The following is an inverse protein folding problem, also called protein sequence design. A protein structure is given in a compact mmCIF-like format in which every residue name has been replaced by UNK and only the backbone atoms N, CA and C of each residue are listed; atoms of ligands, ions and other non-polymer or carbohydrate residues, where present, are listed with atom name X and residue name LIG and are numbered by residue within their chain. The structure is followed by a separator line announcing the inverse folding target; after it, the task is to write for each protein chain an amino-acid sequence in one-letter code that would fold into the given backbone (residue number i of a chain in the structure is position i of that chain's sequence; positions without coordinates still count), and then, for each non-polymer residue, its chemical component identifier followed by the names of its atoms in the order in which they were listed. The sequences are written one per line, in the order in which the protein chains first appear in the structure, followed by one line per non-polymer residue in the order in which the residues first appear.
data_IF_906452025900
#
_entry.id   IF_906452025900
#
_cell.length_a   1.000
_cell.length_b   1.000
_cell.length_c   1.000
_cell.angle_alpha   90.00
_cell.angle_beta   90.00
_cell.angle_gamma   90.00
#
_symmetry.space_group_name_H-M   'P 1'
#
loop_
_entity.id
_entity.type
_entity.pdbx_description
1 polymer ?
#
# COMPACT_ATOMS: atom_id res chain seq x y z
N UNK A 1 -8.39 -27.76 -6.68
CA UNK A 1 -8.00 -26.39 -7.52
C UNK A 1 -8.67 -25.29 -7.00
N UNK A 2 -7.40 -24.34 -6.77
CA UNK A 2 -8.29 -22.73 -6.40
C UNK A 2 -7.96 -22.08 -7.46
N UNK A 3 -7.55 -20.89 -7.10
CA UNK A 3 -7.67 -19.33 -8.48
C UNK A 3 -6.95 -19.47 -9.22
N UNK A 4 -6.65 -19.33 -10.34
CA UNK A 4 -5.68 -19.95 -11.66
C UNK A 4 -5.67 -18.49 -12.73
N UNK A 5 -6.79 -17.34 -11.90
CA UNK A 5 -6.66 -16.27 -13.22
C UNK A 5 -5.34 -15.22 -12.74
N UNK A 6 -5.55 -13.67 -13.78
CA UNK A 6 -4.61 -13.00 -13.67
C UNK A 6 -4.99 -11.68 -12.98
N UNK A 7 -4.32 -11.26 -11.90
CA UNK A 7 -4.99 -10.16 -12.18
C UNK A 7 -3.86 -8.71 -11.60
N UNK A 8 -4.53 -7.60 -12.05
CA UNK A 8 -3.58 -6.44 -12.19
C UNK A 8 -4.19 -4.82 -11.68
N UNK A 9 -3.31 -4.12 -10.73
CA UNK A 9 -3.64 -3.13 -10.03
C UNK A 9 -5.25 -3.43 -9.11
N UNK A 10 -4.86 -4.02 -8.62
CA UNK A 10 -5.77 -4.41 -7.36
C UNK A 10 -5.26 -3.95 -6.38
N UNK A 11 -6.20 -3.13 -5.50
CA UNK A 11 -6.82 -2.59 -4.10
C UNK A 11 -7.33 -3.45 -3.22
N UNK A 12 -6.43 -4.04 -2.51
CA UNK A 12 -7.48 -4.40 -1.40
C UNK A 12 -7.25 -3.84 0.46
N UNK A 13 -7.74 -3.58 1.16
CA UNK A 13 -8.00 -3.07 2.20
C UNK A 13 -8.52 -3.96 3.52
N UNK A 14 -8.35 -3.82 4.94
CA UNK A 14 -8.91 -4.49 5.85
C UNK A 14 -8.93 -3.35 6.88
N UNK A 15 -10.07 -3.65 7.47
CA UNK A 15 -10.83 -2.91 8.98
C UNK A 15 -9.31 -3.12 9.88
N UNK A 16 -9.96 -2.61 10.91
CA UNK A 16 -9.21 -2.86 12.46
C UNK A 16 -9.39 -4.66 12.92
N UNK A 17 -10.47 -4.64 12.45
CA UNK A 17 -10.89 -6.29 12.71
C UNK A 17 -10.59 -7.33 12.07
N UNK A 18 -10.09 -6.47 10.21
CA UNK A 18 -10.11 -7.59 9.49
C UNK A 18 -8.66 -8.47 9.48
N UNK A 19 -8.76 -9.99 8.74
CA UNK A 19 -7.87 -10.36 8.64
C UNK A 19 -6.67 -10.30 7.97
N UNK A 20 -7.08 -10.92 6.74
CA UNK A 20 -5.96 -10.67 5.96
C UNK A 20 -6.40 -10.48 4.70
N UNK A 21 -5.76 -9.25 3.62
CA UNK A 21 -6.33 -8.61 2.42
C UNK A 21 -5.90 -9.29 1.44
N UNK A 22 -4.81 -10.85 1.34
CA UNK A 22 -5.01 -11.86 1.05
C UNK A 22 -5.00 -13.20 1.27
N UNK A 23 -5.98 -14.29 0.86
CA UNK A 23 -5.33 -15.39 1.56
C UNK A 23 -5.79 -16.73 0.24
N UNK A 24 -4.93 -17.05 0.24
CA UNK A 24 -4.97 -18.04 -0.73
C UNK A 24 -4.44 -19.39 -0.35
N UNK A 25 -5.31 -20.70 -0.90
CA UNK A 25 -4.97 -21.89 -1.00
C UNK A 25 -5.54 -22.88 -1.60
N UNK A 26 -4.56 -23.98 -1.65
CA UNK A 26 -4.96 -24.93 -2.39
C UNK A 26 -5.63 -26.11 -2.38
N UNK A 27 -6.53 -27.21 -3.19
CA UNK A 27 -7.17 -28.86 -2.48
C UNK A 27 -6.01 -29.37 -2.19
N UNK A 28 -6.17 -29.59 -0.88
CA UNK A 28 -4.84 -30.68 -0.05
C UNK A 28 -5.78 -31.74 -0.53
N UNK A 29 -4.62 -32.91 -0.71
CA UNK A 29 -5.38 -34.34 -0.67
C UNK A 29 -4.72 -35.20 0.41
N UNK A 30 -5.22 -36.34 1.30
CA UNK A 30 -4.73 -36.73 2.14
C UNK A 30 -2.99 -37.15 2.09
N UNK A 31 -2.88 -37.41 0.71
CA UNK A 31 -1.07 -37.34 0.90
C UNK A 31 -0.63 -36.14 0.02
N UNK A 32 -0.16 -35.25 0.91
CA UNK A 32 0.30 -33.93 1.05
C UNK A 32 1.44 -33.37 0.13
N UNK A 33 2.54 -34.74 -0.86
CA UNK A 33 2.91 -34.77 -1.86
C UNK A 33 2.08 -34.66 -3.21
N UNK A 34 0.66 -35.05 -3.67
CA UNK A 34 -0.18 -35.29 -4.74
C UNK A 34 -0.97 -33.92 -4.98
N UNK A 35 -0.07 -32.79 -5.49
CA UNK A 35 -0.81 -31.77 -5.73
C UNK A 35 0.00 -30.93 -7.37
N UNK A 36 0.79 -32.18 -7.56
CA UNK A 36 1.01 -31.56 -8.86
C UNK A 36 0.03 -31.64 -10.08
N UNK A 37 0.09 -30.11 -10.75
CA UNK A 37 -0.96 -30.26 -11.65
C UNK A 37 -2.37 -29.76 -11.31
N UNK A 38 -2.57 -29.20 -10.40
CA UNK A 38 -3.79 -29.05 -9.41
C UNK A 38 -3.98 -28.16 -8.30
N UNK A 39 -2.66 -27.18 -8.40
CA UNK A 39 -2.76 -26.26 -7.23
C UNK A 39 -3.34 -24.73 -7.67
N UNK A 40 -3.69 -23.61 -6.80
CA UNK A 40 -3.98 -22.47 -7.21
C UNK A 40 -2.42 -21.90 -7.87
N UNK A 41 -3.06 -21.18 -8.34
CA UNK A 41 -1.36 -20.55 -9.39
C UNK A 41 -2.18 -18.88 -9.79
N UNK A 42 -2.61 -18.28 -8.80
CA UNK A 42 -2.67 -16.73 -9.19
C UNK A 42 -1.79 -16.12 -9.60
N UNK A 43 -1.58 -15.01 -10.87
CA UNK A 43 -0.75 -14.23 -11.06
C UNK A 43 -1.32 -12.89 -10.96
N UNK A 44 -0.67 -12.27 -9.86
CA UNK A 44 -0.79 -10.89 -9.18
C UNK A 44 -0.03 -10.34 -9.67
N UNK A 45 -0.12 -9.22 -10.17
CA UNK A 45 1.08 -7.78 -10.29
C UNK A 45 0.58 -6.73 -9.98
N UNK A 46 1.00 -5.68 -9.59
CA UNK A 46 0.28 -4.38 -9.04
C UNK A 46 -0.65 -3.95 -8.54
N UNK A 47 0.04 -4.81 -7.13
CA UNK A 47 -1.43 -4.52 -6.38
C UNK A 47 -0.85 -3.67 -4.72
N UNK A 48 -1.98 -3.07 -4.07
CA UNK A 48 -1.84 -2.80 -2.94
C UNK A 48 -2.21 -3.27 -1.96
N UNK A 49 -2.25 -3.71 -0.59
CA UNK A 49 -2.79 -4.51 0.04
C UNK A 49 -2.05 -3.16 1.69
N UNK A 50 -3.25 -2.90 2.04
CA UNK A 50 -3.67 -2.48 3.22
C UNK A 50 -4.24 -2.62 4.65
N UNK A 51 -3.42 -3.11 5.71
CA UNK A 51 -3.60 -3.48 6.72
C UNK A 51 -4.66 -2.59 7.79
N UNK A 52 -5.45 -3.71 8.78
CA UNK A 52 -5.86 -2.27 9.16
C UNK A 52 -5.58 -2.01 10.92
N UNK A 53 -3.98 -1.97 10.66
CA UNK A 53 -3.80 -1.66 12.32
C UNK A 53 -3.31 -0.36 11.96
N UNK A 54 -3.16 0.40 13.18
CA UNK A 54 -2.73 2.21 13.49
C UNK A 54 -1.07 1.58 13.87
N UNK A 55 -0.08 1.91 13.25
CA UNK A 55 1.03 2.24 13.43
C UNK A 55 1.44 3.41 15.23
N UNK A 56 0.51 3.75 15.40
CA UNK A 56 0.25 4.92 16.28
C UNK A 56 -0.02 4.08 17.52
N UNK A 57 1.05 3.44 17.57
CA UNK A 57 1.34 2.70 19.48
C UNK A 57 0.13 2.18 20.08
N UNK A 58 -0.80 0.92 20.08
CA UNK A 58 -1.56 0.47 20.77
C UNK A 58 -2.49 0.05 19.89
N UNK A 59 -2.78 0.15 18.82
CA UNK A 59 -4.01 -0.64 18.23
C UNK A 59 -3.40 -1.81 17.49
N UNK A 60 -2.73 -2.87 18.09
CA UNK A 60 -2.83 -4.38 17.99
C UNK A 60 -4.02 -4.20 16.77
N UNK A 61 -3.97 -4.73 15.83
CA UNK A 61 -5.45 -5.28 15.25
C UNK A 61 -5.57 -6.60 15.75
N UNK A 62 -6.52 -6.90 16.19
CA UNK A 62 -6.57 -8.25 17.12
C UNK A 62 -7.32 -9.01 16.06
N UNK A 63 -6.27 -9.75 14.90
CA UNK A 63 -7.04 -10.61 14.04
C UNK A 63 -7.99 -11.39 14.95
N UNK A 64 -9.34 -11.71 14.59
CA UNK A 64 -10.45 -12.16 15.47
C UNK A 64 -10.37 -13.35 15.14
N UNK A 65 -8.98 -14.30 14.71
CA UNK A 65 -8.82 -15.54 14.46
C UNK A 65 -9.03 -16.66 15.79
N UNK A 66 -10.36 -17.24 16.00
CA UNK A 66 -10.53 -17.61 16.88
C UNK A 66 -9.91 -19.09 16.85
N UNK A 67 -8.53 -18.89 17.73
CA UNK A 67 -7.72 -20.54 18.10
C UNK A 67 -7.37 -21.16 17.40
N UNK A 68 -7.32 -20.94 16.30
CA UNK A 68 -6.44 -22.00 15.51
C UNK A 68 -5.02 -21.29 14.80
N UNK A 69 -4.78 -20.09 14.80
CA UNK A 69 -3.59 -19.62 13.95
C UNK A 69 -3.07 -18.03 14.79
N UNK A 70 -2.34 -18.11 15.75
CA UNK A 70 -1.62 -16.92 15.93
C UNK A 70 -0.94 -15.52 15.86
N UNK A 71 -0.84 -15.54 14.49
CA UNK A 71 0.44 -15.00 13.60
C UNK A 71 -1.12 -14.33 12.56
N UNK A 72 -0.31 -12.93 12.94
CA UNK A 72 -1.48 -12.17 11.94
C UNK A 72 -0.46 -11.60 10.76
N UNK A 73 -0.84 -12.44 9.51
CA UNK A 73 -0.19 -11.91 8.19
C UNK A 73 -1.10 -11.25 7.88
N UNK A 74 -0.42 -10.03 6.96
CA UNK A 74 -1.41 -9.88 6.31
C UNK A 74 -1.89 -9.66 4.93
N UNK A 75 -1.29 -11.07 4.38
CA UNK A 75 -1.06 -11.80 2.95
C UNK A 75 -0.44 -13.20 3.45
N UNK A 76 -1.61 -14.03 2.83
CA UNK A 76 -0.99 -15.81 3.48
C UNK A 76 -1.29 -16.47 2.11
N UNK A 77 -0.63 -17.38 2.28
CA UNK A 77 -0.58 -18.28 1.34
C UNK A 77 -0.58 -19.67 1.95
N UNK A 78 -1.32 -20.62 1.02
CA UNK A 78 -1.37 -21.92 2.00
C UNK A 78 -1.65 -23.32 1.56
N UNK A 79 -1.43 -24.04 1.50
CA UNK A 79 -1.85 -25.79 1.56
C UNK A 79 -1.05 -25.76 0.02
N UNK A 80 0.19 -25.52 -0.12
CA UNK A 80 1.83 -25.65 -1.52
C UNK A 80 0.27 -24.80 -2.83
N UNK A 81 0.00 -23.15 -2.35
CA UNK A 81 0.24 -22.29 -2.80
C UNK A 81 1.22 -22.24 -4.30
N UNK A 82 1.04 -21.91 -5.08
CA UNK A 82 1.98 -21.52 -5.88
C UNK A 82 1.68 -19.80 -7.09
N UNK A 83 2.18 -19.79 -7.68
CA UNK A 83 2.04 -18.47 -8.54
C UNK A 83 3.07 -17.62 -8.70
N UNK A 84 2.18 -16.31 -9.40
CA UNK A 84 3.87 -15.47 -9.22
C UNK A 84 2.61 -14.10 -8.55
N UNK A 85 3.98 -13.39 -7.83
CA UNK A 85 3.56 -12.40 -7.16
C UNK A 85 4.99 -10.97 -7.40
N UNK A 86 4.65 -9.98 -8.07
CA UNK A 86 4.91 -9.15 -8.51
C UNK A 86 4.83 -7.84 -8.07
N UNK A 87 6.16 -6.42 -8.43
CA UNK A 87 5.10 -5.23 -8.10
C UNK A 87 4.06 -4.64 -6.92
N UNK A 88 3.89 -6.16 -5.66
CA UNK A 88 3.02 -5.83 -4.38
C UNK A 88 3.49 -4.98 -3.50
N UNK A 89 2.56 -3.56 -3.33
CA UNK A 89 2.57 -2.85 -2.12
C UNK A 89 2.12 -3.22 -1.00
N UNK A 90 2.53 -3.61 0.42
CA UNK A 90 1.80 -3.87 1.79
C UNK A 90 2.02 -2.94 2.08
N UNK A 91 0.99 -2.43 3.19
CA UNK A 91 1.24 -0.91 4.53
C UNK A 91 0.46 -0.96 5.44
N UNK A 92 0.59 -0.73 6.61
CA UNK A 92 0.09 -1.13 7.57
C UNK A 92 -0.52 -2.95 8.33
N UNK A 93 0.71 -3.78 7.82
CA UNK A 93 0.29 -5.04 8.49
C UNK A 93 0.29 -5.39 9.98
N UNK A 94 -0.70 -5.89 10.28
CA UNK A 94 -1.15 -5.78 11.65
C UNK A 94 -0.11 -7.03 12.91
N UNK A 95 0.45 -7.70 11.92
CA UNK A 95 1.74 -8.86 12.43
C UNK A 95 2.71 -9.15 10.84
N UNK A 96 3.08 -9.93 10.82
CA UNK A 96 4.01 -10.38 9.47
C UNK A 96 3.00 -9.68 8.40
N UNK A 97 3.68 -9.41 7.48
CA UNK A 97 3.95 -9.14 5.84
C UNK A 97 2.81 -10.18 5.64
N UNK A 98 3.43 -10.98 5.21
CA UNK A 98 3.73 -12.11 4.12
C UNK A 98 3.78 -13.11 5.10
N UNK A 99 2.88 -14.53 4.81
CA UNK A 99 2.94 -16.22 5.54
C UNK A 99 2.69 -16.97 4.67
N UNK A 100 3.43 -18.12 4.69
CA UNK A 100 3.56 -19.02 4.06
C UNK A 100 3.02 -20.11 4.90
N UNK A 101 2.26 -21.16 4.79
CA UNK A 101 2.11 -22.51 5.90
C UNK A 101 1.62 -23.69 4.50
N UNK A 102 2.14 -24.82 5.01
CA UNK A 102 1.65 -26.10 4.64
C UNK A 102 1.93 -25.88 3.34
N UNK A 103 3.24 -25.92 2.88
CA UNK A 103 3.84 -25.45 1.52
C UNK A 103 4.17 -26.67 0.78
N UNK A 104 4.05 -27.90 1.17
CA UNK A 104 4.59 -29.14 0.43
C UNK A 104 6.16 -28.97 -0.18
N UNK A 105 5.03 -29.51 -1.29
CA UNK A 105 6.46 -29.26 -2.41
C UNK A 105 6.53 -28.31 -3.12
N UNK A 106 6.39 -27.10 -2.90
CA UNK A 106 6.16 -26.27 -3.55
C UNK A 106 7.71 -25.38 -3.52
N UNK A 107 8.22 -25.18 -4.83
CA UNK A 107 9.20 -24.49 -5.29
C UNK A 107 9.34 -22.81 -5.19
N UNK A 108 10.61 -22.34 -4.59
CA UNK A 108 10.46 -20.32 -4.04
C UNK A 108 11.57 -20.31 -5.31
N UNK A 109 10.65 -19.16 -5.90
CA UNK A 109 11.50 -18.17 -7.24
C UNK A 109 11.34 -17.05 -6.80
N UNK A 110 12.86 -16.39 -6.87
CA UNK A 110 13.15 -14.93 -6.42
C UNK A 110 12.96 -14.38 -8.05
N UNK A 111 13.23 -15.36 -9.29
CA UNK A 111 13.38 -14.70 -10.69
C UNK A 111 12.08 -15.73 -11.42
N UNK A 112 11.40 -15.09 -11.99
CA UNK A 112 10.23 -15.61 -12.92
C UNK A 112 10.57 -17.25 -13.80
N UNK A 113 10.98 -18.12 -13.85
CA UNK A 113 10.57 -19.05 -14.56
C UNK A 113 9.04 -19.39 -14.96
N UNK A 114 8.94 -20.49 -15.79
CA UNK A 114 7.82 -20.50 -16.28
C UNK A 114 6.97 -21.60 -16.06
N UNK A 115 7.11 -22.27 -15.19
CA UNK A 115 6.86 -23.38 -14.25
C UNK A 115 5.32 -23.37 -13.35
N UNK A 116 4.43 -24.15 -13.86
CA UNK A 116 3.26 -23.93 -13.38
C UNK A 116 3.02 -24.11 -11.71
N UNK A 117 4.53 -25.05 -11.18
CA UNK A 117 3.82 -25.21 -10.13
C UNK A 117 4.52 -24.73 -9.04
N UNK A 118 5.77 -23.49 -9.33
CA UNK A 118 6.74 -22.45 -8.27
C UNK A 118 5.54 -21.44 -7.73
N UNK A 119 6.25 -21.07 -6.61
CA UNK A 119 5.67 -19.95 -6.25
C UNK A 119 6.98 -19.13 -6.33
N UNK A 120 6.68 -17.81 -7.13
CA UNK A 120 7.22 -16.73 -7.70
C UNK A 120 6.96 -15.70 -6.96
N UNK A 121 7.78 -15.35 -6.08
CA UNK A 121 7.79 -14.23 -4.91
C UNK A 121 9.00 -12.98 -5.85
N UNK A 122 8.84 -11.99 -6.32
CA UNK A 122 9.51 -10.79 -6.16
C UNK A 122 10.36 -10.44 -4.96
N UNK A 123 11.19 -9.93 -4.69
CA UNK A 123 12.23 -9.31 -3.79
C UNK A 123 11.71 -7.92 -3.97
N UNK A 124 11.35 -7.99 -5.26
CA UNK A 124 11.09 -6.30 -5.43
C UNK A 124 9.47 -5.87 -5.27
N UNK A 125 8.99 -7.03 -4.41
CA UNK A 125 7.82 -6.64 -3.35
C UNK A 125 8.35 -5.79 -2.44
N UNK A 126 7.32 -4.72 -2.07
CA UNK A 126 7.64 -3.64 -1.34
C UNK A 126 6.76 -3.77 0.29
N UNK A 127 7.40 -3.86 1.47
CA UNK A 127 6.27 -3.80 2.96
C UNK A 127 6.68 -2.34 3.44
N UNK A 128 5.92 -1.06 3.91
CA UNK A 128 5.81 -0.47 4.08
C UNK A 128 5.22 0.00 5.77
N UNK A 129 6.54 0.47 6.36
CA UNK A 129 6.08 0.43 8.03
C UNK A 129 5.69 -0.85 8.93
N UNK A 130 6.51 -2.00 8.56
CA UNK A 130 6.75 -3.03 9.64
C UNK A 130 6.61 -2.88 10.99
N UNK A 131 5.66 -3.46 11.66
CA UNK A 131 6.49 -3.36 12.95
C UNK A 131 6.93 -4.06 13.79
N UNK A 132 7.78 -3.50 14.81
CA UNK A 132 9.18 -4.17 15.52
C UNK A 132 8.54 -5.56 16.07
N UNK A 133 9.13 -6.64 15.86
CA UNK A 133 8.87 -8.16 16.16
C UNK A 133 7.95 -8.77 15.21
N UNK A 134 7.78 -8.34 14.16
CA UNK A 134 7.24 -9.02 12.76
C UNK A 134 8.17 -9.48 11.28
N UNK A 135 7.88 -9.92 10.77
CA UNK A 135 8.73 -10.39 9.74
C UNK A 135 8.17 -9.84 8.35
N UNK A 136 9.11 -9.41 7.49
CA UNK A 136 8.65 -9.23 6.09
C UNK A 136 7.99 -10.77 5.12
N UNK A 137 8.51 -11.54 5.68
CA UNK A 137 7.93 -13.23 5.03
C UNK A 137 8.45 -13.97 5.77
N UNK A 138 7.19 -14.77 6.14
CA UNK A 138 7.34 -15.73 7.33
C UNK A 138 7.18 -16.85 6.90
N UNK A 139 7.80 -18.09 7.58
CA UNK A 139 7.80 -19.39 7.06
C UNK A 139 6.42 -20.16 8.33
N UNK A 140 5.54 -20.22 7.99
CA UNK A 140 4.46 -20.19 8.92
C UNK A 140 4.55 -22.13 9.15
N UNK A 141 5.31 -22.89 8.79
CA UNK A 141 5.37 -23.88 8.78
C UNK A 141 6.72 -24.83 8.46
N UNK A 142 7.35 -25.64 9.06
CA UNK A 142 8.80 -26.45 8.71
C UNK A 142 8.78 -26.75 7.60
N UNK A 143 7.67 -27.19 6.60
CA UNK A 143 7.79 -27.98 5.19
C UNK A 143 8.04 -26.52 4.30
N UNK A 144 7.58 -25.01 4.75
CA UNK A 144 7.61 -24.25 3.71
C UNK A 144 9.27 -23.78 3.48
N UNK A 145 10.05 -24.18 2.73
CA UNK A 145 11.60 -23.74 2.63
C UNK A 145 11.63 -22.72 1.24
N UNK A 146 12.64 -22.01 1.46
CA UNK A 146 12.75 -20.94 0.06
C UNK A 146 12.13 -19.45 1.12
N UNK A 147 12.78 -18.60 1.48
CA UNK A 147 12.15 -17.42 1.70
C UNK A 147 12.61 -15.99 1.14
N UNK A 148 11.19 -15.51 0.23
CA UNK A 148 11.69 -14.17 -0.18
C UNK A 148 11.62 -13.33 0.38
N UNK A 149 12.99 -12.07 0.65
CA UNK A 149 13.20 -11.27 1.12
C UNK A 149 12.42 -10.03 0.34
N UNK A 150 11.28 -9.72 0.74
CA UNK A 150 10.59 -8.42 -0.08
C UNK A 150 11.31 -7.11 0.44
N UNK A 151 11.54 -5.85 -0.29
CA UNK A 151 12.30 -4.54 0.24
C UNK A 151 11.44 -3.86 0.90
N UNK A 152 11.97 -3.97 2.58
CA UNK A 152 10.96 -2.93 3.40
C UNK A 152 11.48 -1.36 2.94
N UNK A 153 10.48 -0.74 3.31
CA UNK A 153 10.49 0.60 3.56
C UNK A 153 10.02 1.13 4.49
N UNK A 154 10.45 2.74 4.65
CA UNK A 154 9.55 3.99 5.93
C UNK A 154 8.52 4.23 5.13
N UNK A 155 7.38 4.80 5.59
CA UNK A 155 6.47 5.69 4.85
C UNK A 155 7.05 6.57 4.33
N UNK A 156 7.96 7.75 5.17
CA UNK A 156 8.70 8.91 4.52
C UNK A 156 9.77 7.80 2.75
N UNK A 157 9.77 7.04 2.90
CA UNK A 157 10.66 6.50 1.61
C UNK A 157 9.63 5.94 0.29
N UNK A 158 7.87 5.85 0.78
CA UNK A 158 7.16 5.29 -0.22
C UNK A 158 6.75 6.02 -0.07
N UNK A 159 6.45 7.32 0.11
CA UNK A 159 5.89 8.59 0.34
C UNK A 159 4.33 8.71 -0.36
N UNK A 160 3.02 8.32 -0.16
CA UNK A 160 2.34 7.95 -0.44
C UNK A 160 1.65 9.68 -0.30
N UNK A 161 0.65 10.30 -0.98
CA UNK A 161 -0.25 10.98 -1.12
C UNK A 161 -0.79 11.38 -0.08
N UNK A 162 -1.85 10.39 0.80
CA UNK A 162 -2.63 10.47 2.05
C UNK A 162 -2.81 8.99 2.18
N UNK A 163 -2.12 8.32 2.96
CA UNK A 163 -2.14 6.73 3.92
C UNK A 163 -2.88 7.71 5.03
N UNK A 164 -3.83 6.79 5.48
CA UNK A 164 -4.61 7.01 6.59
C UNK A 164 -3.68 5.92 6.97
N UNK A 165 -3.69 6.31 8.32
CA UNK A 165 -3.26 5.36 9.26
C UNK A 165 -4.10 3.98 9.56
N UNK A 166 -5.76 4.06 9.94
CA UNK A 166 -6.45 3.05 10.14
C UNK A 166 -7.50 2.90 8.73
N UNK A 167 -7.77 1.98 8.46
CA UNK A 167 -8.89 2.14 7.36
C UNK A 167 -9.93 1.63 7.83
N UNK A 168 -11.54 2.42 8.02
CA UNK A 168 -12.19 1.92 8.61
C UNK A 168 -13.50 2.84 7.72
N UNK A 169 -14.37 2.95 8.44
CA UNK A 169 -16.06 3.29 8.08
C UNK A 169 -16.04 4.79 8.41
N UNK A 170 -15.09 5.23 9.03
CA UNK A 170 -14.60 6.47 9.63
C UNK A 170 -13.66 7.51 8.94
N UNK A 171 -12.95 6.53 8.00
CA UNK A 171 -12.09 7.33 7.49
C UNK A 171 -12.37 8.27 6.03
N UNK A 172 -11.73 9.78 6.23
CA UNK A 172 -12.65 10.92 5.71
C UNK A 172 -12.23 10.96 4.22
N UNK A 173 -10.57 11.02 4.21
CA UNK A 173 -9.91 10.79 2.91
C UNK A 173 -8.74 10.28 2.98
N UNK A 174 -8.68 10.02 1.69
CA UNK A 174 -7.31 8.64 1.07
C UNK A 174 -7.19 9.19 -0.28
N UNK A 175 -5.89 8.44 -0.48
CA UNK A 175 -4.97 8.63 -1.79
C UNK A 175 -3.81 7.99 -1.71
N UNK A 176 -3.97 6.74 -2.25
CA UNK A 176 -3.18 5.97 -2.43
C UNK A 176 -1.97 5.95 -3.55
N UNK A 177 -2.30 6.72 -4.33
CA UNK A 177 -0.88 7.42 -5.12
C UNK A 177 0.76 7.80 -4.68
N UNK A 178 1.84 7.49 -5.17
CA UNK A 178 2.83 7.84 -4.50
C UNK A 178 3.01 9.32 -4.83
N UNK A 179 3.87 10.16 -4.28
CA UNK A 179 3.98 11.65 -4.18
C UNK A 179 4.51 12.09 -5.66
N UNK A 180 4.86 13.31 -6.23
CA UNK A 180 5.67 13.85 -7.30
C UNK A 180 6.95 13.74 -6.66
N UNK A 181 7.25 14.22 -5.85
CA UNK A 181 8.79 14.59 -5.59
C UNK A 181 9.34 13.54 -4.83
N UNK A 182 8.64 12.51 -4.40
CA UNK A 182 9.51 11.19 -3.46
C UNK A 182 8.93 9.78 -3.86
N UNK A 183 8.14 9.70 -4.80
CA UNK A 183 7.53 8.33 -5.63
C UNK A 183 8.73 7.75 -5.75
N UNK A 184 10.28 8.01 -5.12
CA UNK A 184 11.26 7.10 -4.89
C UNK A 184 10.67 5.78 -4.28
N UNK A 185 11.52 5.03 -4.60
CA UNK A 185 11.55 3.57 -4.02
C UNK A 185 10.22 2.35 -4.61
N UNK A 186 9.19 3.61 -4.56
CA UNK A 186 8.05 2.44 -5.45
C UNK A 186 8.34 2.16 -6.97
N UNK A 187 9.25 3.42 -7.66
CA UNK A 187 9.07 3.41 -9.27
C UNK A 187 10.49 2.71 -9.55
N UNK A 188 11.48 2.49 -8.25
CA UNK A 188 12.54 1.77 -8.64
C UNK A 188 12.39 0.24 -9.07
N UNK A 189 13.11 -1.10 -9.51
CA UNK A 189 13.51 -2.08 -9.36
C UNK A 189 11.87 -2.93 -9.97
N UNK A 190 10.95 -2.27 -10.67
CA UNK A 190 9.98 -2.46 -11.13
C UNK A 190 9.68 -3.89 -11.48
N UNK A 191 9.39 -4.62 -11.61
CA UNK A 191 9.22 -6.17 -12.01
C UNK A 191 8.34 -6.36 -13.79
N UNK A 192 8.57 -6.99 -14.42
CA UNK A 192 8.20 -6.90 -15.75
C UNK A 192 7.01 -7.53 -15.70
N UNK A 193 5.99 -7.64 -15.90
CA UNK A 193 4.69 -8.69 -15.38
C UNK A 193 4.97 -9.76 -17.33
N UNK A 194 4.19 -10.77 -17.29
CA UNK A 194 4.39 -11.83 -18.47
C UNK A 194 3.35 -10.95 -19.64
N UNK A 195 4.26 -11.07 -20.54
CA UNK A 195 3.64 -10.27 -22.47
C UNK A 195 3.09 -11.04 -22.99
N UNK A 196 1.77 -10.96 -22.44
CA UNK A 196 0.74 -12.13 -22.36
C UNK A 196 -0.61 -11.55 -23.39
N UNK A 197 -0.56 -10.29 -23.20
CA UNK A 197 -1.74 -9.46 -23.53
C UNK A 197 -2.88 -9.29 -22.55
N UNK A 198 -2.81 -10.26 -21.28
CA UNK A 198 -3.62 -9.34 -19.95
C UNK A 198 -2.85 -8.02 -19.33
N UNK A 199 -1.39 -8.15 -19.06
CA UNK A 199 -0.92 -7.72 -18.18
C UNK A 199 -0.25 -6.29 -18.99
N UNK A 200 -0.46 -4.94 -18.41
CA UNK A 200 0.07 -3.89 -18.69
C UNK A 200 1.86 -3.97 -18.29
N UNK A 201 2.60 -3.59 -18.72
CA UNK A 201 3.81 -2.98 -18.43
C UNK A 201 4.03 -1.18 -17.58
N UNK A 202 4.04 -1.55 -17.01
CA UNK A 202 4.58 0.25 -15.69
C UNK A 202 5.58 -0.03 -15.38
N UNK A 203 5.40 1.36 -14.69
CA UNK A 203 6.78 1.57 -13.97
C UNK A 203 6.48 2.24 -12.99
N UNK A 204 5.89 1.27 -12.20
CA UNK A 204 5.65 1.73 -10.95
C UNK A 204 5.61 0.15 -9.71
N UNK A 205 4.93 0.08 -8.38
CA UNK A 205 4.59 -0.90 -7.92
C UNK A 205 3.05 -0.27 -7.41
N UNK A 206 2.52 -1.12 -6.97
CA UNK A 206 1.38 -0.83 -6.57
C UNK A 206 0.07 -0.84 -7.19
N UNK A 207 -0.90 -0.15 -7.16
CA UNK A 207 -2.28 -0.55 -8.00
C UNK A 207 -2.49 0.64 -9.05
N UNK A 208 -1.18 1.98 -8.50
CA UNK A 208 -2.00 3.08 -9.22
C UNK A 208 -0.25 4.22 -9.28
N UNK A 209 -0.41 5.08 -10.10
CA UNK A 209 0.92 6.19 -10.04
C UNK A 209 0.22 7.52 -9.87
N UNK A 210 0.27 8.09 -10.97
CA UNK A 210 -0.38 9.30 -11.35
C UNK A 210 -1.99 9.25 -11.44
N UNK A 211 -2.23 8.09 -11.99
CA UNK A 211 -3.53 8.05 -11.93
C UNK A 211 -4.63 7.19 -10.98
N UNK A 212 -5.04 7.59 -10.16
CA UNK A 212 -6.66 7.08 -9.99
C UNK A 212 -7.87 6.57 -10.68
N UNK A 213 -7.31 5.03 -10.66
CA UNK A 213 -8.78 4.32 -11.72
C UNK A 213 -9.53 4.32 -10.66
N UNK A 214 -9.63 4.48 -9.44
CA UNK A 214 -11.24 4.62 -8.32
C UNK A 214 -11.85 5.43 -8.37
N UNK A 215 -11.46 6.71 -9.30
CA UNK A 215 -12.13 7.79 -9.00
C UNK A 215 -13.00 7.56 -10.40
N UNK A 216 -14.72 8.58 -9.53
CA UNK A 216 -15.40 8.31 -10.65
C UNK A 216 -16.38 6.48 -10.92
N UNK A 217 -15.32 5.89 -10.08
CA UNK A 217 -15.40 4.23 -10.54
C UNK A 217 -16.19 3.58 -9.00
N UNK A 218 -15.68 4.00 -7.95
CA UNK A 218 -15.99 3.90 -6.58
C UNK A 218 -17.17 4.01 -6.03
N UNK A 219 -17.41 3.69 -4.35
CA UNK A 219 -18.59 4.06 -3.81
C UNK A 219 -17.49 5.42 -3.06
N UNK A 220 -16.45 5.07 -2.94
CA UNK A 220 -15.08 5.76 -1.96
C UNK A 220 -15.47 7.14 -2.83
N UNK A 221 -15.39 6.76 -4.10
CA UNK A 221 -15.21 8.48 -5.08
C UNK A 221 -16.75 9.03 -5.04
N UNK A 222 -17.63 8.36 -4.81
CA UNK A 222 -19.20 8.96 -4.69
C UNK A 222 -19.59 9.77 -3.06
N UNK A 223 -19.06 9.02 -2.41
CA UNK A 223 -18.94 9.61 -1.43
C UNK A 223 -17.44 10.85 -0.89
N UNK A 224 -16.64 11.14 -2.11
CA UNK A 224 -15.61 11.98 -1.57
C UNK A 224 -14.60 11.46 -0.55
N UNK A 225 -14.35 10.21 -0.39
CA UNK A 225 -13.60 9.53 0.39
C UNK A 225 -12.30 9.61 -0.49
N UNK A 226 -12.01 8.88 -1.34
CA UNK A 226 -10.91 9.24 -2.27
C UNK A 226 -10.61 10.47 -2.96
N UNK A 227 -9.31 11.10 -3.66
CA UNK A 227 -9.03 12.47 -3.82
C UNK A 227 -9.76 12.09 -5.35
N UNK A 228 -10.16 13.24 -5.81
CA UNK A 228 -10.23 12.94 -7.38
C UNK A 228 -9.16 12.57 -8.60
N UNK A 229 -9.22 12.21 -9.69
CA UNK A 229 -7.72 12.29 -10.81
C UNK A 229 -7.31 13.57 -10.24
N UNK A 230 -6.69 14.43 -9.52
CA UNK A 230 -6.25 15.07 -9.82
C UNK A 230 -4.63 14.95 -9.30
N UNK A 231 -3.63 15.17 -10.33
CA UNK A 231 -2.33 14.99 -9.29
C UNK A 231 -1.01 16.10 -9.91
N UNK A 232 -0.33 16.16 -8.74
CA UNK A 232 0.68 17.34 -8.54
C UNK A 232 1.46 16.76 -7.59
N UNK A 233 1.93 18.59 -7.60
CA UNK A 233 3.62 18.16 -6.19
C UNK A 233 2.85 18.69 -4.99
N UNK A 234 3.49 17.78 -3.94
CA UNK A 234 2.70 18.20 -2.93
C UNK A 234 3.34 19.48 -2.25
N UNK A 235 2.73 20.40 -1.79
CA UNK A 235 2.99 21.50 -1.10
C UNK A 235 3.71 20.74 0.56
N UNK A 236 5.19 21.37 0.63
CA UNK A 236 5.08 20.97 2.27
C UNK A 236 4.63 21.40 2.92
N UNK A 237 4.19 20.93 4.44
CA UNK A 237 3.75 21.20 5.57
C UNK A 237 3.76 22.61 6.24
N UNK A 238 5.09 22.77 6.21
CA UNK A 238 6.15 23.78 6.39
C UNK A 238 7.22 24.21 5.40
N UNK A 239 6.95 25.86 5.07
CA UNK A 239 7.59 26.43 4.28
C UNK A 239 8.67 27.31 4.71
N UNK A 240 9.52 27.00 5.13
CA UNK A 240 10.58 27.74 6.10
C UNK A 240 11.81 28.56 4.95
N UNK A 241 11.77 28.40 3.79
CA UNK A 241 12.76 29.32 3.44
C UNK A 241 12.13 29.86 1.84
N UNK A 242 12.13 30.88 1.44
CA UNK A 242 11.70 31.59 0.36
C UNK A 242 11.15 30.51 -0.54
N UNK A 243 10.19 30.18 -0.89
CA UNK A 243 9.74 29.67 -2.16
C UNK A 243 8.86 29.55 -3.28
N UNK A 244 9.11 29.75 -4.55
CA UNK A 244 7.85 29.52 -5.75
C UNK A 244 7.51 28.36 -6.23
N UNK A 245 6.24 28.67 -6.41
CA UNK A 245 5.67 27.72 -6.68
C UNK A 245 5.14 28.28 -8.31
N UNK A 246 6.18 27.18 -9.29
CA UNK A 246 5.91 28.09 -11.21
C UNK A 246 4.65 27.49 -11.64
N UNK A 247 4.14 28.15 -12.87
CA UNK A 247 2.95 27.50 -13.37
C UNK A 247 2.47 25.99 -13.58
N UNK A 248 2.66 25.31 -12.04
CA UNK A 248 2.25 24.03 -11.91
C UNK A 248 1.03 23.44 -11.55
N UNK A 249 0.39 22.63 -11.17
CA UNK A 249 -0.69 21.57 -10.57
C UNK A 249 0.31 21.43 -9.17
N UNK A 250 -0.17 22.30 -7.98
CA UNK A 250 0.07 21.65 -6.92
C UNK A 250 -1.18 21.10 -5.93
N UNK A 251 -0.58 20.51 -5.27
CA UNK A 251 -1.37 19.73 -3.74
C UNK A 251 -1.37 19.94 -2.61
N UNK A 252 -2.23 20.53 -2.07
CA UNK A 252 -2.19 20.70 -0.29
C UNK A 252 -2.87 19.62 0.63
N UNK A 253 -2.29 18.82 0.93
CA UNK A 253 -2.47 17.53 1.98
C UNK A 253 -3.06 17.69 3.13
N UNK A 254 -2.49 18.51 3.31
CA UNK A 254 -2.16 19.25 4.77
C UNK A 254 -2.21 20.23 4.92
N UNK A 255 -2.37 20.93 5.71
CA UNK A 255 -2.41 22.64 6.15
C UNK A 255 -0.76 22.83 5.68
N UNK A 256 -0.29 23.87 5.30
CA UNK A 256 0.55 24.50 4.96
C UNK A 256 0.97 25.83 5.62
N UNK A 257 2.02 26.15 5.93
CA UNK A 257 2.52 27.09 7.44
C UNK A 257 3.64 27.87 6.38
N UNK A 258 3.53 29.23 6.00
CA UNK A 258 4.73 30.28 5.61
C UNK A 258 5.03 30.53 6.72
N UNK A 259 6.13 30.25 7.36
CA UNK A 259 6.79 30.28 9.09
C UNK A 259 7.15 32.22 8.45
N UNK A 260 7.29 32.81 10.03
CA UNK A 260 7.63 34.00 9.89
C UNK A 260 9.06 34.24 9.18
N UNK A 261 9.12 35.71 8.38
CA UNK A 261 9.72 36.00 7.19
C UNK A 261 10.13 35.29 6.05
N UNK A 262 9.20 34.58 5.97
CA UNK A 262 9.65 33.65 4.80
C UNK A 262 8.42 34.14 3.65
N UNK A 263 8.50 34.64 2.37
CA UNK A 263 7.61 34.46 1.15
C UNK A 263 7.55 33.40 0.46
N UNK A 264 6.41 33.66 0.06
CA UNK A 264 5.75 32.41 -0.86
C UNK A 264 5.76 32.79 -2.10
N UNK A 265 5.89 32.62 -3.04
CA UNK A 265 5.89 33.40 -4.38
C UNK A 265 4.52 32.43 -5.28
N UNK A 266 3.71 32.66 -5.56
CA UNK A 266 2.66 32.01 -6.27
C UNK A 266 2.52 32.28 -7.82
N UNK A 267 3.58 31.87 -9.18
CA UNK A 267 3.40 32.09 -10.29
C UNK A 267 2.01 32.13 -11.01
N UNK A 268 2.15 33.32 -11.98
CA UNK A 268 1.04 33.05 -13.07
C UNK A 268 0.69 31.64 -13.40
N UNK A 269 -0.62 31.33 -13.48
CA UNK A 269 -0.72 29.88 -14.28
C UNK A 269 -0.72 28.85 -13.10
N UNK A 270 -0.51 28.85 -12.21
CA UNK A 270 -0.37 28.12 -11.10
C UNK A 270 -1.39 27.95 -10.34
N UNK A 271 -1.83 26.50 -10.51
CA UNK A 271 -3.21 25.67 -9.96
C UNK A 271 -2.98 25.12 -8.65
N UNK A 272 -3.60 25.13 -7.46
CA UNK A 272 -3.58 24.85 -5.97
C UNK A 272 -4.45 24.22 -5.82
N UNK A 273 -4.81 22.81 -5.95
CA UNK A 273 -5.99 21.92 -5.29
C UNK A 273 -5.87 21.39 -3.84
N UNK A 274 -6.54 21.42 -2.94
CA UNK A 274 -6.77 20.82 -1.68
C UNK A 274 -7.40 19.80 -1.34
N UNK A 275 -7.14 19.24 -0.49
CA UNK A 275 -7.88 17.88 -0.31
C UNK A 275 -9.35 18.62 0.69
N UNK A 276 -10.48 17.59 -0.04
CA UNK A 276 -11.67 17.70 1.25
C UNK A 276 -11.15 18.02 2.87
N UNK A 277 -10.21 17.05 3.20
CA UNK A 277 -9.91 16.79 4.63
C UNK A 277 -8.56 16.85 4.65
N UNK A 278 -7.66 16.79 5.87
CA UNK A 278 -5.94 15.98 5.91
C UNK A 278 -6.07 14.89 6.32
N UNK A 279 -7.41 14.00 6.32
CA UNK A 279 -7.39 12.94 6.57
C UNK A 279 -7.13 12.25 8.21
N UNK A 280 -7.24 13.42 9.23
CA UNK A 280 -6.26 13.60 10.29
C UNK A 280 -5.62 12.32 10.89
N UNK A 281 -4.32 12.11 10.47
CA UNK A 281 -3.52 11.40 11.70
C UNK A 281 -1.95 11.52 11.56
N UNK A 282 -1.83 11.61 12.64
CA UNK A 282 -0.06 10.98 13.37
C UNK A 282 1.05 11.70 13.04
N UNK A 283 0.99 12.68 12.08
CA UNK A 283 2.17 13.93 11.88
C UNK A 283 2.03 15.04 12.33
N UNK A 284 0.95 15.63 13.28
CA UNK A 284 1.61 16.76 14.31
C UNK A 284 0.54 18.05 13.35
N UNK A 285 -0.30 17.46 12.84
CA UNK A 285 -1.73 18.31 12.67
C UNK A 285 -2.72 18.31 13.87
N UNK A 286 -2.44 19.38 14.41
CA UNK A 286 -3.51 19.11 15.86
C UNK A 286 -5.15 19.32 15.38
N UNK A 287 -6.01 18.37 16.02
CA UNK A 287 -7.10 18.23 16.03
C UNK A 287 -8.02 19.79 15.85
N UNK A 288 -9.29 20.37 15.56
CA UNK A 288 -9.65 21.32 16.48
C UNK A 288 -9.92 20.63 18.03
N UNK A 289 -10.39 21.64 18.58
CA UNK A 289 -11.19 21.49 19.98
C UNK A 289 -11.64 20.27 20.19
N UNK A 290 -12.51 20.44 19.20
CA UNK A 290 -13.57 18.98 19.49
C UNK A 290 -12.78 17.40 19.48
N UNK A 291 -11.60 17.82 18.38
CA UNK A 291 -11.18 15.92 17.44
C UNK A 291 -11.60 16.23 16.58
N UNK A 292 -11.92 17.05 15.87
CA UNK A 292 -12.29 17.25 14.39
C UNK A 292 -11.06 17.43 13.36
N UNK A 293 -10.65 16.85 12.27
CA UNK A 293 -9.77 17.02 11.26
C UNK A 293 -10.07 17.82 10.42
N UNK A 294 -8.84 18.90 9.91
CA UNK A 294 -9.39 20.27 9.42
C UNK A 294 -8.89 19.98 7.48
N UNK A 295 -10.10 20.57 7.39
CA UNK A 295 -9.36 20.61 5.79
C UNK A 295 -8.14 21.51 5.61
N UNK A 296 -7.16 20.80 4.46
CA UNK A 296 -6.17 21.67 4.65
C UNK A 296 -5.95 23.15 3.91
N UNK A 297 -5.55 24.08 4.68
CA UNK A 297 -5.32 25.71 4.69
C UNK A 297 -4.03 26.25 4.44
N UNK A 298 -3.92 27.20 4.24
CA UNK A 298 -2.45 28.25 4.00
C UNK A 298 -2.71 28.62 4.80
N UNK A 299 -1.81 28.54 5.85
CA UNK A 299 -1.58 29.76 6.64
C UNK A 299 -0.21 30.69 6.64
N UNK A 300 -0.84 31.80 6.72
CA UNK A 300 0.60 32.85 6.70
C UNK A 300 0.61 33.38 7.69
N UNK A 301 2.29 32.97 8.28
CA UNK A 301 2.68 33.38 9.74
C UNK A 301 2.74 35.05 9.99
N UNK A 302 3.15 35.24 10.84
CA UNK A 302 3.00 36.94 11.35
C UNK A 302 4.49 37.40 10.62
N UNK A 303 4.41 38.12 10.22
CA UNK A 303 5.90 38.59 9.47
C UNK A 303 6.61 37.94 7.67
N UNK A 304 5.18 36.54 7.22
CA UNK A 304 5.74 35.91 6.33
C UNK A 304 4.74 36.66 5.00
N UNK A 305 4.94 36.50 3.80
CA UNK A 305 4.58 36.90 2.92
C UNK A 305 3.89 36.08 1.88
#
# INVERSE_FOLDING_TARGET
QGYQGKIQYAVVATGKDGHHTLEMDSKENSAKDAIVGIRSHPQLYNALLIGGSSTSGNVAATSVSEGKDPRDGLARFREGTGGSFGNIVMVNAPGDAFIRKDCFDVTVETTRTGTVENFFFSTNNVVVGLNSGSELFEAGSADCTGTPTPTSLTKAEADFLHLPATFNKDTLAMDFRPAQATGGKLRENVDTPPADGFFDKVTFKGAMDTTNWMAGWSILSDNGVIAGDVYGEVIPAEITVDTTLSASTYLMTSQVFVTDGVTLTIAPGTTIYSYRDDGGLATGGSPDANGNEKAPALVIEQGAK
#
